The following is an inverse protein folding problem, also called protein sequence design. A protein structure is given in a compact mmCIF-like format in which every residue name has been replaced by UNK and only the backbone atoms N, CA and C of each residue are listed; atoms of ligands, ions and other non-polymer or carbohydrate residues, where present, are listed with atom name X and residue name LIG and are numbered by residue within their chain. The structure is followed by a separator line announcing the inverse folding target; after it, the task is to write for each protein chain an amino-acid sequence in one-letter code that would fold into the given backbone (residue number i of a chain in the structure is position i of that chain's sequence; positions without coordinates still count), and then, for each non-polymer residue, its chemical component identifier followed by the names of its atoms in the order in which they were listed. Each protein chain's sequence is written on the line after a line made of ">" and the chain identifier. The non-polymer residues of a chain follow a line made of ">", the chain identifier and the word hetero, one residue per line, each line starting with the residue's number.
data_IF_831024623372
#
_entry.id   IF_831024623372
#
_cell.length_a   1.000
_cell.length_b   1.000
_cell.length_c   1.000
_cell.angle_alpha   90.00
_cell.angle_beta   90.00
_cell.angle_gamma   90.00
#
_symmetry.space_group_name_H-M   'P 1'
#
loop_
_entity.id
_entity.type
_entity.pdbx_description
1 polymer ?
#
# COMPACT_ATOMS: atom_id res chain seq x y z
N UNK A 1 -2.81 19.73 -13.78
CA UNK A 1 -4.30 19.96 -12.27
C UNK A 1 -3.62 18.71 -11.27
N UNK A 2 -2.95 17.46 -11.18
CA UNK A 2 -2.35 16.73 -10.41
C UNK A 2 -1.50 17.25 -9.54
N UNK A 3 -0.54 18.01 -10.76
CA UNK A 3 1.06 17.95 -9.63
C UNK A 3 0.66 19.93 -8.78
N UNK A 4 -0.40 20.25 -9.18
CA UNK A 4 -0.63 21.85 -8.61
C UNK A 4 -0.96 21.51 -7.46
N UNK A 5 -1.98 20.19 -7.02
CA UNK A 5 -2.80 19.84 -6.20
C UNK A 5 -1.90 19.34 -4.81
N UNK A 6 -0.83 18.36 -5.28
CA UNK A 6 0.37 17.61 -4.60
C UNK A 6 1.40 18.78 -4.35
N UNK A 7 1.70 19.78 -4.72
CA UNK A 7 2.47 21.32 -4.47
C UNK A 7 1.94 21.83 -3.44
N UNK A 8 0.59 21.61 -3.73
CA UNK A 8 -0.20 22.98 -2.43
C UNK A 8 -0.23 22.04 -1.04
N UNK A 9 -0.12 21.08 -1.11
CA UNK A 9 -0.74 20.10 0.11
C UNK A 9 0.65 19.95 0.70
N UNK A 10 1.60 19.81 0.03
CA UNK A 10 3.42 19.82 0.65
C UNK A 10 3.46 21.40 1.19
N UNK A 11 3.02 22.29 0.34
CA UNK A 11 3.26 23.75 1.09
C UNK A 11 2.38 23.68 2.37
N UNK A 12 1.43 23.54 2.38
CA UNK A 12 0.26 23.51 3.78
C UNK A 12 0.99 22.55 4.90
N UNK A 13 1.42 21.40 4.65
CA UNK A 13 2.10 20.70 5.58
C UNK A 13 3.42 21.30 6.05
N UNK A 14 4.52 21.61 5.42
CA UNK A 14 5.77 22.83 5.92
C UNK A 14 5.45 23.73 6.65
N UNK A 15 4.66 24.30 7.19
CA UNK A 15 4.21 25.77 7.91
C UNK A 15 3.98 25.32 9.26
N UNK A 16 3.27 24.22 9.31
CA UNK A 16 2.42 24.01 10.52
C UNK A 16 2.96 22.58 11.37
N UNK A 17 3.26 21.42 10.68
CA UNK A 17 3.46 20.39 11.20
C UNK A 17 4.49 19.67 10.36
N UNK A 18 5.55 19.40 11.35
CA UNK A 18 6.33 18.18 10.26
C UNK A 18 5.65 16.91 10.82
N UNK A 19 4.83 15.82 10.03
CA UNK A 19 4.23 14.62 10.13
C UNK A 19 5.52 13.71 10.20
N UNK A 20 5.48 12.70 11.38
CA UNK A 20 6.36 11.36 11.32
C UNK A 20 6.14 11.09 10.32
N UNK A 21 4.94 10.53 9.15
CA UNK A 21 4.91 10.08 8.22
C UNK A 21 4.09 10.69 7.29
N UNK A 22 4.17 10.40 6.01
CA UNK A 22 3.58 11.34 4.82
C UNK A 22 3.44 10.14 3.89
N UNK A 23 2.17 9.51 3.38
CA UNK A 23 1.26 8.79 3.09
C UNK A 23 1.01 9.00 1.32
N UNK A 24 1.92 8.36 0.83
CA UNK A 24 1.67 9.19 -0.78
C UNK A 24 0.55 7.80 -1.31
N UNK A 25 -0.64 8.14 -2.08
CA UNK A 25 -1.58 7.38 -2.72
C UNK A 25 -1.07 7.29 -4.48
N UNK A 26 -0.44 6.85 -5.02
CA UNK A 26 -0.35 6.69 -6.28
C UNK A 26 -0.87 5.71 -7.11
N UNK A 27 -0.33 6.35 -8.23
CA UNK A 27 -1.47 5.91 -9.46
C UNK A 27 -1.26 4.39 -10.17
N UNK A 28 -1.61 3.11 -10.07
CA UNK A 28 -1.04 2.16 -10.73
C UNK A 28 -0.49 1.76 -12.02
N UNK A 29 -0.18 3.29 -12.84
CA UNK A 29 0.30 3.29 -13.49
C UNK A 29 1.60 3.74 -13.75
N UNK A 30 2.99 3.18 -14.08
CA UNK A 30 4.09 4.25 -14.12
C UNK A 30 4.47 4.83 -15.17
N UNK A 31 3.32 5.02 -16.37
CA UNK A 31 3.68 5.61 -17.55
C UNK A 31 4.03 7.18 -17.45
N UNK A 32 3.25 7.71 -16.35
CA UNK A 32 2.91 9.14 -15.93
C UNK A 32 4.19 9.83 -15.93
N UNK A 33 4.37 10.95 -16.88
CA UNK A 33 5.76 11.79 -16.47
C UNK A 33 6.01 12.15 -15.20
N UNK A 34 7.02 12.37 -14.32
CA UNK A 34 6.75 12.67 -12.94
C UNK A 34 6.94 11.32 -11.46
N UNK A 35 6.29 10.21 -12.20
CA UNK A 35 5.47 9.35 -11.70
C UNK A 35 7.12 8.79 -10.44
N UNK A 36 8.27 8.53 -11.79
CA UNK A 36 9.38 7.77 -11.65
C UNK A 36 9.49 9.11 -10.27
N UNK A 37 10.33 9.97 -10.67
CA UNK A 37 10.80 10.67 -9.28
C UNK A 37 10.03 10.63 -8.19
N UNK A 38 8.85 10.67 -8.39
CA UNK A 38 7.86 10.45 -6.91
C UNK A 38 8.47 9.14 -6.16
N UNK A 39 8.59 8.08 -6.92
CA UNK A 39 8.40 6.43 -6.38
C UNK A 39 10.73 6.74 -6.21
N UNK A 40 11.05 7.48 -6.86
CA UNK A 40 12.42 7.04 -6.20
C UNK A 40 12.74 8.67 -4.89
N UNK A 41 11.89 9.46 -4.51
CA UNK A 41 11.75 10.36 -3.59
C UNK A 41 11.18 9.45 -1.93
N UNK A 42 10.28 8.23 -2.54
CA UNK A 42 10.03 7.66 -1.45
C UNK A 42 11.25 7.04 -0.53
N UNK A 43 10.56 6.54 0.75
CA UNK A 43 11.77 5.96 2.10
C UNK A 43 11.76 4.62 1.52
N UNK A 44 9.95 4.08 1.96
CA UNK A 44 9.47 2.42 1.21
C UNK A 44 7.96 2.68 0.54
N UNK A 45 8.05 1.99 -0.66
CA UNK A 45 7.10 1.21 -1.25
C UNK A 45 5.94 0.18 -0.81
N UNK A 46 5.05 0.34 -0.35
CA UNK A 46 4.25 -1.19 -0.03
C UNK A 46 3.38 -0.84 -1.29
N UNK A 47 2.88 -2.67 -1.71
CA UNK A 47 2.67 -2.87 -2.94
C UNK A 47 1.10 -3.92 -2.67
N UNK A 48 0.44 -3.10 -2.80
CA UNK A 48 -0.61 -4.52 -2.36
C UNK A 48 -1.21 -5.22 -3.13
N UNK A 49 -1.29 -6.20 -3.74
CA UNK A 49 -1.86 -7.43 -4.57
C UNK A 49 -2.71 -8.29 -4.05
N UNK A 50 -3.33 -8.95 -4.83
CA UNK A 50 -4.50 -10.15 -4.44
C UNK A 50 -4.16 -11.23 -5.46
N UNK A 51 -4.85 -12.23 -4.65
CA UNK A 51 -4.00 -13.77 -5.26
C UNK A 51 -5.15 -13.63 -7.17
N UNK A 52 -5.01 -13.19 -7.67
CA UNK A 52 -5.49 -13.25 -9.08
C UNK A 52 -4.14 -13.64 -10.46
N UNK A 53 -4.02 -14.64 -11.05
CA UNK A 53 -2.98 -14.43 -11.72
C UNK A 53 -2.45 -13.49 -12.97
N UNK A 54 -3.54 -13.14 -13.58
CA UNK A 54 -3.23 -11.54 -13.85
C UNK A 54 -2.76 -10.96 -13.42
N UNK A 55 -3.35 -10.01 -12.28
CA UNK A 55 -2.78 -9.12 -11.23
C UNK A 55 -1.21 -9.55 -10.94
N UNK A 56 -1.09 -10.60 -10.22
CA UNK A 56 0.20 -11.41 -9.71
C UNK A 56 1.38 -11.16 -10.70
N UNK A 57 1.07 -11.53 -12.08
CA UNK A 57 2.67 -11.37 -13.24
C UNK A 57 2.55 -10.28 -13.15
N UNK A 58 1.69 -8.75 -13.21
CA UNK A 58 2.07 -7.64 -13.40
C UNK A 58 2.52 -7.00 -12.43
N UNK A 59 2.23 -6.98 -11.02
CA UNK A 59 2.33 -6.42 -10.02
C UNK A 59 3.82 -7.30 -9.15
N UNK A 60 4.86 -8.68 -9.85
CA UNK A 60 5.61 -9.36 -9.43
C UNK A 60 6.78 -8.40 -10.21
N UNK A 61 6.67 -8.31 -11.16
CA UNK A 61 7.41 -8.14 -13.02
C UNK A 61 7.16 -6.42 -12.41
N UNK A 62 6.24 -5.55 -11.46
CA UNK A 62 6.25 -4.37 -11.50
C UNK A 62 7.92 -4.08 -10.13
N UNK A 63 7.40 -5.07 -8.89
CA UNK A 63 8.02 -5.02 -7.61
C UNK A 63 9.56 -5.59 -7.96
N UNK A 64 9.74 -6.40 -8.72
CA UNK A 64 11.26 -6.98 -8.91
C UNK A 64 12.01 -5.77 -9.95
N UNK A 65 11.14 -4.99 -10.95
CA UNK A 65 11.66 -4.37 -11.81
C UNK A 65 12.56 -2.98 -10.84
N UNK A 66 11.09 -2.68 -10.08
CA UNK A 66 11.68 -1.64 -9.47
C UNK A 66 12.85 -1.55 -8.15
N UNK A 67 12.43 -2.97 -7.56
CA UNK A 67 13.77 -3.39 -6.70
C UNK A 67 15.43 -3.38 -7.05
N UNK A 68 14.97 -4.25 -8.55
CA UNK A 68 16.32 -3.72 -9.30
C UNK A 68 17.01 -2.19 -9.82
N UNK A 69 16.36 -1.50 -10.16
CA UNK A 69 16.46 -0.68 -10.94
C UNK A 69 16.40 0.66 -9.78
N UNK A 70 15.55 0.62 -9.01
CA UNK A 70 15.90 1.86 -7.87
C UNK A 70 15.89 1.64 -6.58
N UNK A 71 15.70 0.38 -5.77
CA UNK A 71 16.00 0.34 -4.70
C UNK A 71 17.78 -0.23 -4.61
N UNK A 72 18.42 -0.98 -5.56
CA UNK A 72 19.46 -1.22 -5.43
C UNK A 72 20.18 -0.66 -5.95
N UNK A 73 19.84 0.85 -6.39
CA UNK A 73 20.48 2.22 -7.19
C UNK A 73 21.05 3.07 -5.54
N UNK A 74 21.78 3.43 -5.17
CA UNK A 74 22.24 4.17 -3.92
C UNK A 74 22.53 5.45 -4.34
N UNK A 75 22.03 6.30 -5.44
CA UNK A 75 21.72 7.56 -5.63
C UNK A 75 20.07 7.84 -5.54
N UNK A 76 19.47 6.98 -5.83
CA UNK A 76 17.83 6.98 -5.15
C UNK A 76 17.56 6.78 -3.65
N UNK A 77 16.38 7.09 -3.01
CA UNK A 77 15.93 7.35 -1.78
C UNK A 77 15.22 6.05 -1.74
N UNK A 78 14.57 5.73 -2.09
CA UNK A 78 13.73 3.97 -2.09
C UNK A 78 14.74 3.36 -1.77
N UNK A 79 14.38 2.82 -0.47
CA UNK A 79 15.34 1.91 0.45
C UNK A 79 14.68 0.47 0.19
N UNK A 80 13.09 0.34 0.30
CA UNK A 80 12.49 -1.04 0.57
C UNK A 80 11.27 -1.02 -0.31
N UNK A 81 10.86 -2.33 -0.62
CA UNK A 81 9.38 -2.45 -1.28
C UNK A 81 9.24 -3.60 -0.37
N UNK A 82 7.66 -3.47 -0.28
CA UNK A 82 7.27 -4.18 1.10
C UNK A 82 5.64 -4.87 0.08
N UNK A 83 5.42 -5.98 -0.36
CA UNK A 83 4.17 -6.68 -0.63
C UNK A 83 3.44 -7.09 0.51
N UNK A 84 2.07 -6.70 0.03
CA UNK A 84 1.22 -7.50 1.36
C UNK A 84 -0.23 -7.73 0.41
N UNK A 85 -0.65 -8.81 1.31
CA UNK A 85 -2.05 -9.77 0.95
C UNK A 85 -3.41 -8.81 1.26
N UNK A 86 -4.19 -7.87 -0.25
CA UNK A 86 -5.83 -7.36 0.01
C UNK A 86 -6.54 -8.37 -0.49
N UNK A 87 -8.05 -8.31 -0.06
CA UNK A 87 -8.56 -9.00 -0.31
C UNK A 87 -8.57 -10.73 -0.25
N UNK A 88 -8.22 -10.98 1.21
CA UNK A 88 -7.72 -12.04 1.10
C UNK A 88 -9.19 -12.74 1.54
N UNK A 89 -9.44 -13.89 1.00
CA UNK A 89 -10.52 -14.85 1.15
C UNK A 89 -10.02 -15.75 1.96
N UNK A 90 -10.53 -16.36 3.15
CA UNK A 90 -10.38 -17.00 4.39
C UNK A 90 -11.04 -18.48 3.99
N UNK A 91 -12.05 -18.54 3.02
CA UNK A 91 -12.00 -19.55 2.58
C UNK A 91 -11.47 -20.48 1.22
N UNK A 92 -10.73 -19.20 0.15
CA UNK A 92 -9.86 -19.79 -0.54
C UNK A 92 -8.14 -19.96 -0.46
N UNK A 93 -8.32 -20.59 0.82
CA UNK A 93 -6.67 -20.80 1.21
C UNK A 93 -6.62 -22.09 0.20
N UNK A 94 -6.02 -21.69 -0.91
CA UNK A 94 -5.68 -22.27 -1.94
C UNK A 94 -3.78 -22.64 -2.13
N UNK A 95 -3.37 -23.29 -2.36
CA UNK A 95 -2.19 -24.12 -2.62
C UNK A 95 -1.52 -22.82 -3.55
N UNK A 96 -2.62 -22.09 -3.80
CA UNK A 96 -1.80 -20.82 -5.07
C UNK A 96 -1.24 -19.43 -4.07
N UNK A 97 -1.82 -19.46 -2.66
CA UNK A 97 -1.00 -18.58 -2.16
C UNK A 97 0.17 -18.73 -1.61
N UNK A 98 0.54 -20.19 -1.18
CA UNK A 98 1.83 -20.54 -0.78
C UNK A 98 2.84 -20.73 -1.75
N UNK A 99 2.30 -21.32 -2.69
CA UNK A 99 3.12 -20.78 -4.26
C UNK A 99 3.73 -19.51 -4.55
N UNK A 100 2.94 -18.44 -4.50
CA UNK A 100 3.42 -17.14 -4.78
C UNK A 100 3.81 -16.47 -4.05
N UNK A 101 3.77 -17.24 -2.74
CA UNK A 101 4.72 -16.45 -1.15
C UNK A 101 6.05 -17.52 -1.31
N UNK A 102 5.46 -18.43 -2.08
CA UNK A 102 7.39 -18.95 -2.35
C UNK A 102 8.00 -18.40 -3.64
N UNK A 103 7.41 -18.17 -4.51
CA UNK A 103 7.91 -17.08 -5.47
C UNK A 103 8.25 -15.67 -5.21
N UNK A 104 7.65 -14.91 -4.89
CA UNK A 104 8.05 -13.55 -4.23
C UNK A 104 9.54 -14.16 -3.28
N UNK A 105 9.34 -15.45 -2.35
CA UNK A 105 10.55 -15.23 -2.01
C UNK A 105 12.23 -15.33 -2.66
N UNK A 106 11.66 -16.36 -3.85
CA UNK A 106 12.51 -16.36 -4.94
C UNK A 106 13.11 -15.54 -5.67
N UNK A 107 12.31 -14.41 -5.47
CA UNK A 107 12.45 -12.90 -6.65
C UNK A 107 13.06 -11.86 -5.72
N UNK A 108 13.86 -12.63 -4.21
CA UNK A 108 13.95 -11.66 -3.09
C UNK A 108 13.25 -10.50 -2.60
N UNK A 109 11.94 -10.79 -3.39
CA UNK A 109 10.91 -9.43 -2.93
C UNK A 109 10.65 -9.96 -1.16
N UNK A 110 10.03 -8.57 -0.44
CA UNK A 110 9.95 -8.68 0.78
C UNK A 110 8.28 -9.06 1.00
N UNK A 111 7.38 -9.78 1.98
CA UNK A 111 6.20 -10.03 2.01
C UNK A 111 5.39 -9.43 3.29
N UNK A 112 4.91 -8.59 3.42
CA UNK A 112 4.37 -8.45 5.00
C UNK A 112 3.52 -9.54 5.48
N UNK A 113 3.54 -9.73 6.76
CA UNK A 113 3.04 -10.94 7.56
C UNK A 113 1.42 -10.54 7.44
N UNK A 114 1.02 -9.24 7.66
CA UNK A 114 -0.20 -8.74 8.26
C UNK A 114 -1.00 -8.71 6.31
N UNK A 115 -1.98 -9.21 6.24
CA UNK A 115 -2.86 -9.52 5.36
C UNK A 115 -4.32 -8.60 5.48
N UNK A 116 -4.68 -7.71 4.56
CA UNK A 116 -6.18 -7.08 4.58
C UNK A 116 -7.64 -8.23 4.33
N UNK A 117 -8.17 -8.60 5.00
CA UNK A 117 -9.11 -10.12 4.51
C UNK A 117 -10.21 -9.04 3.63
N UNK A 118 -10.83 -10.04 2.69
CA UNK A 118 -12.55 -9.48 1.78
C UNK A 118 -13.14 -9.06 2.88
N UNK A 119 -13.70 -7.91 2.67
CA UNK A 119 -14.76 -7.21 3.90
C UNK A 119 -15.46 -6.40 2.97
N UNK A 120 -16.93 -6.85 3.05
CA UNK A 120 -18.03 -6.06 2.05
C UNK A 120 -18.26 -4.73 2.56
N UNK A 121 -18.02 -4.30 3.70
CA UNK A 121 -18.16 -2.91 4.67
C UNK A 121 -17.01 -2.31 3.89
N UNK A 122 -15.67 -2.66 2.99
CA UNK A 122 -14.93 -2.27 2.42
C UNK A 122 -15.80 -1.32 1.04
N UNK A 123 -16.46 -1.91 0.17
CA UNK A 123 -17.45 -1.77 -1.18
C UNK A 123 -18.78 -1.20 -0.72
N UNK A 124 -19.15 -0.56 0.85
CA UNK A 124 -20.62 0.05 0.95
C UNK A 124 -19.98 1.50 0.93
N UNK A 125 -20.70 2.03 0.50
CA UNK A 125 -20.66 3.99 0.00
C UNK A 125 -21.86 4.40 1.07
N UNK A 126 -21.49 5.77 1.88
CA UNK A 126 -22.65 6.04 2.78
C UNK A 126 -23.80 6.77 1.58
N UNK A 127 -24.48 6.06 1.83
CA UNK A 127 -26.33 6.29 1.63
C UNK A 127 -26.68 8.07 1.70
N UNK A 128 -26.78 8.50 1.22
CA UNK A 128 -27.33 9.97 1.11
C UNK A 128 -27.81 10.58 2.52
N UNK A 129 -28.52 9.00 2.58
CA UNK A 129 -29.49 9.77 4.46
C UNK A 129 -28.12 9.52 5.70
N UNK A 130 -27.28 9.46 5.64
CA UNK A 130 -26.37 9.31 6.44
C UNK A 130 -26.21 7.73 7.26
N UNK A 131 -27.29 7.10 6.74
CA UNK A 131 -26.93 5.76 7.17
C UNK A 131 -26.17 4.75 6.49
N UNK A 132 -25.11 3.84 7.22
CA UNK A 132 -24.40 2.97 6.26
C UNK A 132 -22.96 3.29 6.71
N UNK A 133 -21.99 2.34 7.05
CA UNK A 133 -20.77 2.33 7.49
C UNK A 133 -20.00 2.54 6.05
N UNK A 134 -19.48 3.61 5.35
CA UNK A 134 -19.15 4.08 4.28
C UNK A 134 -17.69 4.36 3.93
N UNK A 135 -16.77 4.31 3.25
CA UNK A 135 -15.35 4.48 3.16
C UNK A 135 -15.41 5.85 3.24
N UNK A 136 -14.51 6.19 4.53
CA UNK A 136 -14.01 7.99 4.46
C UNK A 136 -12.58 7.49 4.31
N UNK A 137 -12.04 8.55 4.09
CA UNK A 137 -10.37 9.08 3.93
C UNK A 137 -10.57 10.06 4.95
N UNK A 138 -11.40 10.28 5.56
CA UNK A 138 -11.71 11.86 6.76
C UNK A 138 -11.69 11.44 8.26
N UNK A 139 -12.52 9.87 8.01
CA UNK A 139 -13.18 10.13 9.72
C UNK A 139 -12.14 8.36 9.59
N UNK A 140 -11.79 8.16 11.11
CA UNK A 140 -11.11 7.20 11.26
C UNK A 140 -12.62 5.88 11.17
N UNK A 141 -11.80 4.75 10.89
CA UNK A 141 -13.36 3.59 10.90
C UNK A 141 -13.73 2.98 12.35
N UNK A 142 -14.70 2.50 12.51
CA UNK A 142 -15.06 1.60 13.89
C UNK A 142 -14.06 0.96 14.38
N UNK A 143 -13.79 0.96 15.80
CA UNK A 143 -12.57 -0.07 16.18
C UNK A 143 -12.57 -1.13 15.56
N UNK A 144 -13.98 -1.71 15.98
CA UNK A 144 -14.31 -2.96 15.73
C UNK A 144 -13.68 -3.29 14.26
N UNK A 145 -14.32 -2.58 13.53
CA UNK A 145 -14.02 -3.10 11.87
C UNK A 145 -12.84 -3.04 11.94
N UNK A 146 -11.75 -1.95 12.57
CA UNK A 146 -10.44 -1.52 12.12
C UNK A 146 -9.84 -2.76 12.10
N UNK A 147 -10.00 -3.18 13.64
CA UNK A 147 -9.47 -5.07 13.99
C UNK A 147 -9.65 -6.26 13.54
N UNK A 148 -10.94 -6.10 13.24
CA UNK A 148 -11.50 -7.23 12.18
C UNK A 148 -11.19 -7.12 10.47
N UNK A 149 -10.81 -6.33 10.12
CA UNK A 149 -9.77 -5.78 8.75
C UNK A 149 -8.81 -5.68 8.85
N UNK A 150 -7.62 -5.87 9.75
CA UNK A 150 -6.39 -5.79 10.55
C UNK A 150 -5.92 -4.67 10.27
N UNK A 151 -6.55 -3.66 10.06
CA UNK A 151 -6.28 -2.14 9.65
C UNK A 151 -4.95 -1.60 10.91
N UNK A 152 -5.20 -2.22 11.86
CA UNK A 152 -4.10 -1.74 13.44
C UNK A 152 -2.99 -2.61 13.15
N UNK A 153 -2.96 -4.14 12.54
CA UNK A 153 -2.20 -4.90 12.44
C UNK A 153 -0.98 -4.17 11.28
N UNK A 154 -1.90 -4.04 10.26
CA UNK A 154 -0.91 -3.56 9.06
C UNK A 154 -0.29 -2.20 9.66
N UNK A 155 -0.48 -1.06 10.29
CA UNK A 155 -0.50 -0.28 10.56
C UNK A 155 0.98 -0.61 11.39
N UNK A 156 1.02 -1.17 12.42
CA UNK A 156 1.52 -1.49 13.48
C UNK A 156 2.98 -2.36 12.75
N UNK A 157 2.77 -3.06 12.01
CA UNK A 157 3.86 -3.73 11.12
C UNK A 157 4.73 -2.90 10.15
N UNK A 158 3.64 -1.85 9.28
CA UNK A 158 4.75 -0.71 8.83
C UNK A 158 5.22 0.48 10.12
N UNK A 159 4.91 0.35 10.82
CA UNK A 159 5.52 1.56 11.91
C UNK A 159 7.02 0.57 12.26
N UNK A 160 6.66 -0.59 13.00
CA UNK A 160 7.58 -1.62 13.27
C UNK A 160 8.85 -1.19 12.27
N UNK A 161 8.47 -1.23 10.31
CA UNK A 161 9.37 -1.57 9.26
C UNK A 161 10.05 0.26 9.25
N UNK A 162 8.79 1.04 9.57
CA UNK A 162 9.85 2.35 9.03
C UNK A 162 10.87 2.80 10.78
N UNK A 163 10.73 2.00 11.76
CA UNK A 163 11.42 2.03 12.69
C UNK A 163 11.06 3.45 13.48
N UNK A 164 9.47 3.96 13.67
CA UNK A 164 9.12 5.25 13.99
C UNK A 164 8.36 4.52 15.40
N UNK A 165 7.84 5.08 16.61
CA UNK A 165 7.38 4.68 17.56
C UNK A 165 6.61 5.76 17.96
#
# INVERSE_FOLDING_TARGET
>A
EITTRLVGSEMCIRDSYLPAIVLYDLPGTVNTAGVIEIFSALDCLFVPMKADKVVMGSTLSFARTFDLSLVQNEAVHLKDIRLFWTMLDRRERTPLYEQYETLIGQLGLSLLQTHIPYRSKFNKELLPDGTGVGRSTLLAPERSFAQEAQIEALAGEILSILKIR
#
